data_IF_089213322714
#
_entry.id   IF_089213322714
#
_cell.length_a   1.000
_cell.length_b   1.000
_cell.length_c   1.000
_cell.angle_alpha   90.00
_cell.angle_beta   90.00
_cell.angle_gamma   90.00
#
_symmetry.space_group_name_H-M   'P 1'
#
loop_
_entity.id
_entity.type
_entity.pdbx_description
1 polymer ?
#
# COMPACT_ATOMS: atom_id res chain seq x y z
N UNK A 1 18.92 -19.48 16.04
CA UNK A 1 19.00 -17.94 15.33
C UNK A 1 18.21 -17.42 15.96
N UNK A 2 18.25 -15.98 16.79
CA UNK A 2 17.34 -15.61 17.68
C UNK A 2 16.16 -14.89 16.52
N UNK A 3 15.52 -14.53 17.14
CA UNK A 3 13.93 -14.51 16.18
C UNK A 3 14.14 -12.78 15.27
N UNK A 4 15.12 -12.13 16.11
CA UNK A 4 15.70 -10.57 15.73
C UNK A 4 16.57 -11.15 14.17
N UNK A 5 17.30 -11.84 14.49
CA UNK A 5 18.16 -11.96 13.37
C UNK A 5 17.43 -13.06 12.04
N UNK A 6 16.27 -13.68 12.28
CA UNK A 6 15.83 -13.92 11.22
C UNK A 6 14.86 -13.31 10.47
N UNK A 7 14.36 -11.88 11.08
CA UNK A 7 13.21 -10.88 10.26
C UNK A 7 14.15 -9.52 10.07
N UNK A 8 15.25 -9.77 10.59
CA UNK A 8 16.33 -9.15 9.74
C UNK A 8 17.14 -9.34 8.59
N UNK A 9 17.09 -10.92 8.05
CA UNK A 9 17.34 -11.45 7.37
C UNK A 9 16.57 -11.83 6.56
N UNK A 10 15.26 -12.28 6.59
CA UNK A 10 14.24 -11.90 5.89
C UNK A 10 13.57 -10.98 4.95
N UNK A 11 13.42 -9.51 5.89
CA UNK A 11 12.98 -8.12 5.32
C UNK A 11 14.48 -7.48 4.68
N UNK A 12 15.60 -8.21 4.70
CA UNK A 12 17.07 -7.75 3.64
C UNK A 12 16.45 -8.36 2.66
N UNK A 13 16.01 -9.97 2.24
CA UNK A 13 16.08 -10.79 1.39
C UNK A 13 14.63 -9.83 0.29
N UNK A 14 13.60 -9.64 1.44
CA UNK A 14 12.38 -8.70 0.62
C UNK A 14 12.87 -7.57 0.00
N UNK A 15 13.34 -7.12 0.70
CA UNK A 15 14.36 -5.59 0.03
C UNK A 15 15.04 -5.52 -0.86
N UNK A 16 15.75 -6.47 -1.53
CA UNK A 16 16.74 -6.86 -2.21
C UNK A 16 16.22 -7.37 -3.20
N UNK A 17 14.64 -8.16 -3.22
CA UNK A 17 13.82 -9.14 -4.35
C UNK A 17 14.14 -10.15 -4.54
N UNK A 18 15.12 -10.61 -3.29
CA UNK A 18 15.63 -12.30 -3.49
C UNK A 18 14.16 -13.51 -3.07
N UNK A 19 13.95 -13.18 -3.83
CA UNK A 19 12.33 -14.96 -4.06
C UNK A 19 13.17 -15.54 -3.32
N UNK A 20 14.36 -16.52 -3.86
CA UNK A 20 14.34 -17.74 -4.05
C UNK A 20 14.87 -17.55 -2.39
N UNK A 21 15.55 -16.73 -1.71
CA UNK A 21 16.01 -16.25 -0.02
C UNK A 21 14.19 -16.10 0.65
N UNK A 22 14.12 -15.45 0.54
CA UNK A 22 12.61 -14.95 0.80
C UNK A 22 11.79 -16.50 0.89
N UNK A 23 11.70 -17.64 -0.42
CA UNK A 23 10.94 -18.98 -0.18
C UNK A 23 11.44 -19.71 0.94
N UNK A 24 12.81 -20.03 0.62
CA UNK A 24 13.85 -20.86 1.57
C UNK A 24 13.88 -20.01 3.05
N UNK A 25 13.65 -19.60 3.49
CA UNK A 25 13.56 -18.62 4.60
C UNK A 25 12.21 -19.23 5.40
N UNK A 26 11.22 -18.51 4.81
CA UNK A 26 9.85 -18.28 5.06
C UNK A 26 9.27 -19.93 4.84
N UNK A 27 9.49 -20.73 3.74
CA UNK A 27 9.20 -22.16 3.95
C UNK A 27 7.64 -22.38 3.94
N UNK A 28 7.20 -23.28 4.90
CA UNK A 28 6.27 -23.76 5.32
C UNK A 28 5.89 -23.03 6.72
N UNK A 29 6.76 -22.54 7.41
CA UNK A 29 7.01 -22.16 8.80
C UNK A 29 5.84 -20.60 9.14
N UNK A 30 4.86 -20.75 9.46
CA UNK A 30 3.79 -20.05 9.94
C UNK A 30 4.28 -18.37 10.66
N UNK A 31 5.43 -19.23 11.77
CA UNK A 31 5.95 -18.01 12.58
C UNK A 31 6.42 -16.98 11.94
N UNK A 32 7.06 -17.54 11.01
CA UNK A 32 7.99 -16.65 9.86
C UNK A 32 6.97 -15.98 9.07
N UNK A 33 6.29 -16.33 8.45
CA UNK A 33 5.19 -15.54 7.56
C UNK A 33 4.68 -14.52 8.45
N UNK A 34 4.22 -14.59 9.12
CA UNK A 34 3.49 -13.46 10.62
C UNK A 34 3.83 -12.44 11.22
N UNK A 35 5.10 -12.67 11.21
CA UNK A 35 6.16 -11.82 12.07
C UNK A 35 5.61 -10.73 11.65
N UNK A 36 5.52 -9.45 12.65
CA UNK A 36 5.53 -8.19 12.79
C UNK A 36 6.48 -8.15 13.22
N UNK A 37 7.29 -6.68 11.97
CA UNK A 37 8.12 -5.74 12.46
C UNK A 37 8.20 -4.76 12.80
N UNK A 38 8.39 -3.54 13.37
CA UNK A 38 8.73 -1.93 13.44
C UNK A 38 8.25 -1.68 11.90
N UNK A 39 8.82 -2.09 10.74
CA UNK A 39 8.45 -1.86 9.27
C UNK A 39 7.21 -2.58 8.42
N UNK A 40 6.38 -3.02 9.32
CA UNK A 40 4.96 -4.05 9.17
C UNK A 40 5.93 -5.39 8.81
N UNK A 41 4.48 -6.04 8.36
CA UNK A 41 4.69 -7.56 7.91
C UNK A 41 5.91 -7.20 6.83
N UNK A 42 5.86 -8.67 5.63
CA UNK A 42 6.68 -9.20 4.72
C UNK A 42 5.43 -7.88 3.51
N UNK A 43 4.37 -8.34 4.03
CA UNK A 43 3.85 -7.82 2.41
C UNK A 43 4.00 -6.46 2.53
N UNK A 44 3.89 -5.34 3.15
CA UNK A 44 4.36 -4.40 3.57
C UNK A 44 5.64 -3.67 2.90
N UNK A 45 6.08 -4.20 3.23
CA UNK A 45 7.98 -4.05 2.86
C UNK A 45 8.04 -4.95 1.14
N UNK A 46 7.29 -5.75 0.99
CA UNK A 46 7.48 -6.08 -0.33
C UNK A 46 6.73 -4.85 -1.65
N UNK A 47 5.31 -5.17 -1.06
CA UNK A 47 4.18 -3.66 -1.54
C UNK A 47 4.96 -2.47 -2.15
N UNK A 48 5.70 -2.06 -0.93
CA UNK A 48 6.12 -0.72 -0.93
C UNK A 48 7.59 -0.71 -2.12
N UNK A 49 8.41 -1.97 -1.72
CA UNK A 49 9.32 -2.16 -2.52
C UNK A 49 9.28 -2.71 -4.61
N UNK A 50 7.98 -3.03 -4.56
CA UNK A 50 7.47 -3.28 -5.69
C UNK A 50 7.81 -4.82 -6.40
N UNK A 51 8.40 -5.40 -5.45
CA UNK A 51 8.60 -6.88 -5.50
C UNK A 51 7.24 -7.53 -5.99
N UNK A 52 6.42 -7.57 -7.36
CA UNK A 52 5.30 -8.22 -7.44
C UNK A 52 5.21 -9.75 -6.80
N UNK A 53 6.56 -10.56 -7.53
CA UNK A 53 6.91 -11.83 -7.31
C UNK A 53 6.89 -12.54 -5.66
N UNK A 54 6.93 -11.80 -4.91
CA UNK A 54 7.02 -11.82 -3.70
C UNK A 54 6.04 -11.26 -2.78
N UNK A 55 5.08 -10.31 -3.34
CA UNK A 55 3.91 -9.96 -2.81
C UNK A 55 2.93 -10.97 -3.00
N UNK A 56 2.82 -11.89 -4.29
CA UNK A 56 1.89 -13.11 -5.10
C UNK A 56 2.35 -14.50 -3.90
N UNK A 57 3.34 -14.37 -3.98
CA UNK A 57 4.47 -15.20 -2.81
C UNK A 57 3.55 -15.43 -1.58
N UNK A 58 3.52 -14.22 -0.85
CA UNK A 58 3.24 -14.14 0.66
C UNK A 58 1.98 -14.28 0.65
N UNK A 59 0.83 -13.84 -0.12
CA UNK A 59 -0.65 -13.84 -0.54
C UNK A 59 -0.75 -14.98 -0.33
N UNK A 60 -0.15 -16.35 -1.75
CA UNK A 60 -0.62 -17.41 -1.64
C UNK A 60 0.04 -18.52 -0.50
N UNK A 61 1.03 -18.20 0.21
CA UNK A 61 0.84 -18.42 1.88
C UNK A 61 -0.02 -18.19 2.69
N UNK A 62 -1.11 -17.28 2.35
CA UNK A 62 -1.76 -16.67 3.47
C UNK A 62 -1.50 -15.69 4.54
N UNK A 63 -0.59 -15.17 4.25
CA UNK A 63 -0.64 -13.71 5.06
C UNK A 63 -2.05 -13.11 4.41
N UNK A 64 -2.45 -12.06 5.70
CA UNK A 64 -3.29 -11.28 5.89
C UNK A 64 -3.04 -10.05 5.45
N UNK A 65 -3.94 -9.98 4.45
CA UNK A 65 -3.65 -8.72 2.95
C UNK A 65 -4.01 -7.29 3.99
N UNK A 66 -5.01 -7.42 4.58
CA UNK A 66 -5.87 -6.31 5.67
C UNK A 66 -5.05 -5.79 6.82
N UNK A 67 -3.98 -6.64 6.92
CA UNK A 67 -3.12 -6.64 8.16
C UNK A 67 -2.08 -5.11 8.63
N UNK A 68 -2.51 -4.29 9.61
CA UNK A 68 -2.56 -2.77 9.73
C UNK A 68 -1.01 -3.03 10.12
N UNK A 69 -0.13 -2.82 9.46
CA UNK A 69 1.34 -2.07 9.78
C UNK A 69 1.65 -0.92 11.06
N UNK A 70 2.65 -1.21 11.98
CA UNK A 70 2.83 -0.21 12.76
C UNK A 70 2.83 1.01 12.58
N UNK A 71 3.85 1.09 11.88
CA UNK A 71 4.15 2.60 11.21
C UNK A 71 2.85 3.30 10.36
N UNK A 72 2.39 4.19 10.83
CA UNK A 72 1.29 4.80 10.33
C UNK A 72 -0.09 4.49 10.24
N UNK A 73 0.09 2.82 10.51
CA UNK A 73 -1.44 1.95 10.52
C UNK A 73 -1.74 2.07 9.11
N UNK A 74 -0.59 1.89 8.36
CA UNK A 74 -0.69 1.98 7.00
C UNK A 74 -1.14 0.38 6.01
N UNK A 75 -2.06 0.44 5.38
CA UNK A 75 -1.88 -0.89 4.69
C UNK A 75 -1.11 -1.26 3.75
N UNK A 76 -0.46 -2.72 3.33
CA UNK A 76 -0.18 -2.84 1.79
C UNK A 76 -0.37 -2.12 0.74
N UNK A 77 -1.42 -2.20 0.49
CA UNK A 77 -2.15 -1.48 -0.50
C UNK A 77 -1.91 0.38 -0.79
N UNK A 78 -1.87 0.88 0.44
CA UNK A 78 -1.64 2.28 0.24
C UNK A 78 -0.38 2.55 0.44
N UNK A 79 0.69 1.54 0.84
CA UNK A 79 2.26 1.65 0.37
C UNK A 79 2.52 1.28 -1.13
N UNK A 80 1.90 0.58 -1.55
CA UNK A 80 2.16 0.37 -3.23
C UNK A 80 1.07 1.38 -4.11
N UNK A 81 0.29 1.92 -3.59
CA UNK A 81 -0.21 2.90 -4.10
C UNK A 81 0.84 4.14 -4.04
N UNK A 82 1.00 4.31 -3.13
CA UNK A 82 2.02 5.83 -2.43
C UNK A 82 3.19 5.54 -3.33
N UNK A 83 3.92 4.57 -3.61
CA UNK A 83 5.23 4.20 -4.43
C UNK A 83 4.82 3.72 -5.99
N UNK A 84 3.62 3.76 -6.56
CA UNK A 84 3.61 3.92 -7.85
C UNK A 84 3.47 2.43 -8.52
N UNK A 85 3.35 1.61 -7.51
CA UNK A 85 3.43 -0.13 -8.22
C UNK A 85 2.01 -0.59 -8.25
N UNK A 86 1.50 -0.02 -9.29
CA UNK A 86 0.28 -0.06 -10.29
C UNK A 86 -0.19 -2.03 -10.33
N UNK A 87 0.62 -2.79 -10.95
CA UNK A 87 0.67 -4.33 -10.82
C UNK A 87 0.07 -4.65 -9.58
N UNK A 88 1.03 -4.60 -8.48
CA UNK A 88 0.93 -4.30 -6.94
C UNK A 88 -0.38 -4.58 -6.29
N UNK A 89 -0.96 -2.46 -6.31
CA UNK A 89 -2.47 -2.13 -6.40
C UNK A 89 -3.86 -3.02 -7.23
N UNK A 90 -3.59 -3.37 -8.21
CA UNK A 90 -4.29 -4.19 -8.72
C UNK A 90 -4.47 -5.69 -8.11
N UNK A 91 -3.26 -6.85 -7.92
CA UNK A 91 -3.82 -7.69 -7.64
C UNK A 91 -3.90 -7.97 -5.91
N UNK A 92 -3.49 -6.87 -4.94
CA UNK A 92 -4.34 -6.25 -3.59
C UNK A 92 -5.34 -6.59 -3.51
N UNK A 93 -6.13 -5.32 -4.45
CA UNK A 93 -7.66 -5.40 -4.45
C UNK A 93 -8.15 -6.40 -5.00
N UNK A 94 -7.52 -7.23 -5.92
CA UNK A 94 -8.18 -8.53 -6.29
C UNK A 94 -8.18 -9.69 -5.15
N UNK A 95 -7.32 -9.84 -4.57
CA UNK A 95 -6.67 -10.73 -3.51
C UNK A 95 -8.04 -10.04 -1.30
N UNK A 96 -8.31 -8.95 -2.06
CA UNK A 96 -9.42 -8.39 -0.86
C UNK A 96 -8.79 -7.49 -0.22
N UNK A 97 -8.35 -6.79 -0.43
CA UNK A 97 -7.50 -5.67 -0.05
C UNK A 97 -8.35 -4.28 0.12
N UNK A 98 -8.58 -4.06 1.34
CA UNK A 98 -9.82 -3.11 2.20
C UNK A 98 -9.11 -1.32 1.22
N UNK A 99 -10.49 -0.94 0.37
CA UNK A 99 -9.94 0.24 -0.77
C UNK A 99 -10.50 1.23 0.34
N UNK A 100 -11.36 1.01 1.04
CA UNK A 100 -12.33 2.42 1.38
C UNK A 100 -12.11 1.87 3.38
N UNK A 101 -10.20 2.82 3.53
CA UNK A 101 -10.24 2.78 5.27
C UNK A 101 -11.38 4.44 5.42
N UNK A 102 -11.35 4.04 6.71
CA UNK A 102 -12.35 5.62 7.37
C UNK A 102 -11.38 6.34 7.75
N UNK A 103 -9.88 6.57 8.14
CA UNK A 103 -9.16 6.68 8.10
C UNK A 103 -7.94 7.60 7.10
N UNK A 104 -8.49 8.87 6.68
CA UNK A 104 -7.92 9.31 5.30
C UNK A 104 -6.23 9.09 5.41
N UNK A 105 -5.57 9.09 6.45
CA UNK A 105 -4.09 8.99 6.42
C UNK A 105 -3.93 7.75 6.04
N UNK A 106 -4.58 6.59 5.99
CA UNK A 106 -4.30 5.19 5.47
C UNK A 106 -5.11 4.87 4.23
N UNK A 107 -5.87 6.02 3.45
CA UNK A 107 -6.59 5.78 2.16
C UNK A 107 -5.69 5.41 0.99
N UNK A 108 -5.65 4.65 0.39
CA UNK A 108 -4.92 4.62 -0.92
C UNK A 108 -4.37 5.25 -1.42
N UNK A 109 -5.76 6.19 -1.94
CA UNK A 109 -5.96 7.05 -2.93
C UNK A 109 -5.30 8.33 -2.65
N UNK A 110 -5.00 9.00 -1.06
CA UNK A 110 -4.41 9.74 -0.62
C UNK A 110 -3.08 9.50 -0.96
N UNK A 111 -2.49 8.34 -0.83
CA UNK A 111 -1.25 7.39 -0.99
C UNK A 111 -0.34 7.89 -2.49
N UNK A 112 -1.52 7.37 -3.08
CA UNK A 112 -1.13 7.47 -4.93
C UNK A 112 -1.37 9.28 -5.05
N UNK A 113 -1.97 9.88 -4.64
CA UNK A 113 -1.55 11.30 -4.97
C UNK A 113 -0.69 11.89 -4.08
N UNK A 114 -0.11 11.36 -3.08
CA UNK A 114 1.30 12.18 -2.52
C UNK A 114 2.21 11.75 -3.31
N UNK A 115 2.47 10.41 -4.00
CA UNK A 115 3.11 10.05 -4.60
C UNK A 115 3.68 10.39 -5.95
N UNK A 116 2.80 10.62 -6.52
CA UNK A 116 1.62 11.73 -7.94
C UNK A 116 1.74 10.28 -8.60
N UNK A 117 1.31 9.58 -8.52
CA UNK A 117 1.17 8.20 -9.44
C UNK A 117 -0.42 8.37 -10.05
N UNK A 118 -0.48 9.31 -11.22
CA UNK A 118 -1.43 9.48 -11.73
C UNK A 118 -2.47 8.33 -12.43
N UNK A 119 -1.22 7.07 -12.72
CA UNK A 119 -2.04 5.19 -13.11
C UNK A 119 -2.91 5.22 -12.22
N UNK A 120 -1.87 5.03 -10.76
CA UNK A 120 -2.70 4.56 -9.77
C UNK A 120 -4.15 5.43 -9.26
N UNK A 121 -4.26 6.29 -9.05
CA UNK A 121 -4.97 7.29 -8.66
C UNK A 121 -6.63 6.77 -9.76
N UNK A 122 -6.30 7.18 -11.39
CA UNK A 122 -7.27 7.07 -12.28
C UNK A 122 -7.92 5.57 -11.88
N UNK A 123 -7.24 4.32 -11.57
CA UNK A 123 -7.58 3.02 -11.32
C UNK A 123 -8.10 2.28 -9.64
N UNK A 124 -7.98 3.52 -8.83
CA UNK A 124 -8.44 3.53 -7.40
C UNK A 124 -9.79 4.02 -7.59
N UNK A 125 -9.76 5.28 -8.53
CA UNK A 125 -11.00 5.67 -8.54
C UNK A 125 -12.05 4.95 -9.55
N UNK A 126 -11.49 4.67 -10.54
CA UNK A 126 -12.52 3.56 -11.39
C UNK A 126 -13.29 2.17 -10.65
N UNK A 127 -12.05 1.84 -9.79
CA UNK A 127 -12.72 0.78 -8.47
C UNK A 127 -13.30 1.19 -7.62
N UNK A 128 -14.02 2.51 -7.87
CA UNK A 128 -15.02 3.11 -6.89
C UNK A 128 -14.98 3.82 -5.36
N UNK A 129 -13.53 3.64 -5.45
CA UNK A 129 -13.03 4.60 -3.87
C UNK A 129 -13.56 5.55 -3.49
N UNK A 130 -14.21 5.67 -2.44
CA UNK A 130 -14.86 6.92 -2.23
C UNK A 130 -13.77 8.16 -2.13
N UNK A 131 -14.12 9.20 -3.49
CA UNK A 131 -13.20 10.15 -3.13
C UNK A 131 -13.74 11.32 -2.85
N UNK A 132 -14.91 11.36 -1.83
CA UNK A 132 -15.91 12.51 -0.79
C UNK A 132 -14.85 12.38 0.61
N UNK A 133 -13.86 11.37 0.47
CA UNK A 133 -13.35 11.43 1.93
C UNK A 133 -12.25 12.62 1.64
N UNK A 134 -12.25 13.20 2.86
CA UNK A 134 -11.01 14.64 3.60
C UNK A 134 -10.31 14.07 4.17
N UNK A 135 -8.75 14.93 3.59
CA UNK A 135 -7.46 13.91 4.60
C UNK A 135 -7.25 14.91 5.43
N UNK A 136 -7.12 13.90 6.93
CA UNK A 136 -6.89 14.67 8.39
C UNK A 136 -6.00 14.30 8.18
N UNK A 137 -4.18 15.02 8.66
CA UNK A 137 -3.20 14.87 9.12
C UNK A 137 -2.54 15.89 10.03
N UNK A 138 -1.57 15.72 10.37
CA UNK A 138 -0.70 16.72 11.77
C UNK A 138 -0.41 18.13 10.91
N UNK A 139 -0.65 18.10 9.55
CA UNK A 139 -0.18 19.20 9.19
C UNK A 139 -1.09 19.74 7.75
N UNK A 140 -1.80 18.90 7.83
CA UNK A 140 -3.24 18.90 6.54
C UNK A 140 -4.55 18.90 7.53
N UNK A 141 -5.31 20.07 7.63
CA UNK A 141 -6.35 19.41 8.11
C UNK A 141 -7.74 20.01 6.88
N UNK A 142 -8.64 18.63 6.50
CA UNK A 142 -9.54 18.77 6.25
C UNK A 142 -9.20 19.51 4.48
N UNK A 143 -8.50 18.23 3.87
CA UNK A 143 -8.21 18.33 2.47
C UNK A 143 -9.38 17.55 1.25
N UNK A 144 -10.07 17.65 0.50
CA UNK A 144 -10.63 16.65 -0.12
C UNK A 144 -9.69 15.93 -1.40
N UNK A 145 -9.83 14.85 -1.88
CA UNK A 145 -8.57 14.25 -2.97
C UNK A 145 -8.16 15.64 -4.33
N UNK A 146 -9.12 16.39 -4.84
CA UNK A 146 -8.90 17.44 -5.86
C UNK A 146 -7.85 18.63 -4.42
N UNK A 147 -8.28 18.97 -3.69
CA UNK A 147 -7.33 20.05 -3.23
C UNK A 147 -6.16 19.47 -2.50
N UNK A 148 -5.80 18.17 -2.55
CA UNK A 148 -4.60 17.51 -1.73
C UNK A 148 -3.46 17.71 -2.84
N UNK A 149 -4.53 17.11 -4.57
CA UNK A 149 -3.37 16.91 -5.02
C UNK A 149 -3.40 18.62 -5.79
N UNK A 150 -4.50 19.50 -5.73
CA UNK A 150 -3.16 21.36 -5.77
C UNK A 150 -2.38 21.62 -5.13
N UNK A 151 -2.22 21.10 -3.85
CA UNK A 151 -1.89 21.02 -2.58
C UNK A 151 0.04 20.83 -3.11
N UNK A 152 0.13 19.64 -4.08
CA UNK A 152 1.31 19.38 -4.10
C UNK A 152 1.63 19.82 -5.90
N UNK A 153 0.92 20.69 -6.89
CA UNK A 153 0.73 21.19 -7.94
C UNK A 153 0.68 19.61 -8.72
N UNK A 154 -0.39 18.78 -8.46
CA UNK A 154 -0.36 17.67 -9.34
C UNK A 154 -1.75 18.05 -10.41
N UNK A 155 -1.47 19.25 -11.31
CA UNK A 155 -2.67 19.10 -12.21
C UNK A 155 -3.16 18.50 -12.81
N UNK A 156 -2.83 17.70 -13.45
CA UNK A 156 -3.10 16.23 -14.20
C UNK A 156 -4.16 15.87 -13.19
N UNK A 157 -3.91 15.33 -12.12
CA UNK A 157 -4.56 14.49 -11.28
C UNK A 157 -5.31 15.11 -10.82
N UNK A 158 -5.40 16.45 -9.99
CA UNK A 158 -6.62 17.55 -9.92
C UNK A 158 -7.53 17.63 -10.82
N UNK A 159 -7.33 17.87 -12.04
CA UNK A 159 -8.07 17.55 -12.81
C UNK A 159 -8.84 16.70 -13.57
N UNK A 160 -8.05 15.67 -13.21
CA UNK A 160 -8.65 13.98 -13.12
C UNK A 160 -9.73 13.68 -12.10
N UNK A 161 -9.14 14.22 -10.64
CA UNK A 161 -10.69 13.95 -9.62
C UNK A 161 -11.49 14.88 -9.48
N UNK A 162 -11.57 16.51 -10.17
CA UNK A 162 -12.42 17.65 -10.30
C UNK A 162 -13.80 16.70 -11.32
N UNK A 163 -13.13 16.48 -12.26
CA UNK A 163 -14.53 15.67 -13.06
C UNK A 163 -14.64 14.26 -13.08
N UNK A 164 -14.24 13.84 -11.84
CA UNK A 164 -14.96 12.84 -11.20
C UNK A 164 -15.73 13.10 -10.75
N UNK A 165 -15.61 13.73 -9.80
CA UNK A 165 -16.78 14.90 -8.49
C UNK A 165 -17.67 15.52 -9.23
N UNK A 166 -17.28 15.78 -10.38
CA UNK A 166 -18.57 17.10 -10.85
C UNK A 166 -19.58 15.44 -11.64
N UNK A 167 -19.61 14.65 -11.62
CA UNK A 167 -20.30 13.42 -12.28
C UNK A 167 -20.98 12.85 -11.45
N UNK A 168 -20.99 13.31 -10.36
CA UNK A 168 -22.05 12.02 -8.79
C UNK A 168 -22.88 13.20 -8.84
#
# INVERSE_FOLDING_TARGET
MEEKSINKTIRNAIKLGDINEVKRIIGDNPEFLHSMTPFGTWLHVAAKKGHFGIVEYLVHKGIDVNTKGDIFDSSSLRLAAGAGHLEIVKYLIEAGAELDVTLAKRNPLFGAIYGGHKEVVEFLVEKGIDISIRYTGENFKNMNAYEYAEEFGQTEIAAYIKRKMDKR
#
